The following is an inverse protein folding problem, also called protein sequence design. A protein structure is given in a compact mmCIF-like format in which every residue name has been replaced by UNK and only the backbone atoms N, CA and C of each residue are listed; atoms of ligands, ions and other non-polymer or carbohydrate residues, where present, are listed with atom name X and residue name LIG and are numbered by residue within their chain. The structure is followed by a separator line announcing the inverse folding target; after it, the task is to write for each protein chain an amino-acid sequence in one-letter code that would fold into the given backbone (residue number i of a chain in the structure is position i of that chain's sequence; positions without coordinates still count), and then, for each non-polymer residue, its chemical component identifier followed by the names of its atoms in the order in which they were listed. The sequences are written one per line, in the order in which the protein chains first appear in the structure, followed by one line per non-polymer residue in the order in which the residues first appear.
data_IF_961063293515
#
_entry.id   IF_961063293515
#
_cell.length_a   1.000
_cell.length_b   1.000
_cell.length_c   1.000
_cell.angle_alpha   90.00
_cell.angle_beta   90.00
_cell.angle_gamma   90.00
#
_symmetry.space_group_name_H-M   'P 1'
#
loop_
_entity.id
_entity.type
_entity.pdbx_description
1 polymer ?
#
# COMPACT_ATOMS: atom_id res chain seq x y z
N UNK A 1 -3.11 20.93 -8.79
CA UNK A 1 -3.74 19.62 -8.54
C UNK A 1 -3.30 19.78 -6.90
N UNK A 2 -4.48 19.14 -6.21
CA UNK A 2 -4.41 19.24 -5.14
C UNK A 2 -3.61 18.14 -4.32
N UNK A 3 -2.96 18.22 -2.85
CA UNK A 3 -1.88 17.65 -2.90
C UNK A 3 -3.05 16.04 -2.52
N UNK A 4 -4.13 16.29 -1.52
CA UNK A 4 -4.53 15.23 -1.58
C UNK A 4 -4.79 14.02 -2.20
N UNK A 5 -5.43 14.74 -3.32
CA UNK A 5 -6.38 14.27 -4.20
C UNK A 5 -5.07 13.30 -5.28
N UNK A 6 -3.71 14.03 -5.27
CA UNK A 6 -2.42 13.17 -5.92
C UNK A 6 -2.05 12.48 -4.91
N UNK A 7 -2.06 12.19 -3.51
CA UNK A 7 -1.39 10.85 -2.73
C UNK A 7 -2.71 9.98 -3.10
N UNK A 8 -4.04 10.25 -3.06
CA UNK A 8 -4.86 9.27 -3.39
C UNK A 8 -4.29 8.41 -4.89
N UNK A 9 -4.48 9.53 -5.54
CA UNK A 9 -4.34 8.65 -7.08
C UNK A 9 -3.08 8.39 -7.16
N UNK A 10 -1.95 8.19 -6.49
CA UNK A 10 -0.48 7.68 -6.56
C UNK A 10 -1.13 6.37 -5.66
N UNK A 11 -1.86 6.43 -4.54
CA UNK A 11 -1.94 4.86 -4.06
C UNK A 11 -2.95 4.03 -4.57
N UNK A 12 -4.14 4.54 -5.72
CA UNK A 12 -4.86 3.88 -6.14
C UNK A 12 -3.95 3.45 -7.43
N UNK A 13 -3.30 3.90 -7.87
CA UNK A 13 -2.35 3.67 -9.28
C UNK A 13 -1.32 2.36 -8.65
N UNK A 14 -1.14 2.21 -7.55
CA UNK A 14 -0.46 1.11 -6.65
C UNK A 14 -1.09 -0.07 -6.48
N UNK A 15 -2.21 0.45 -6.05
CA UNK A 15 -3.08 -0.92 -5.85
C UNK A 15 -3.39 -1.73 -7.01
N UNK A 16 -3.56 -0.72 -7.78
CA UNK A 16 -4.70 -1.30 -9.46
C UNK A 16 -3.86 -2.07 -10.13
N UNK A 17 -2.08 -1.58 -9.99
CA UNK A 17 -0.92 -1.87 -10.72
C UNK A 17 -0.82 -3.62 -10.20
N UNK A 18 -0.48 -3.37 -8.90
CA UNK A 18 -0.42 -4.87 -8.19
C UNK A 18 -1.82 -5.80 -8.18
N UNK A 19 -3.15 -5.55 -8.59
CA UNK A 19 -4.25 -6.18 -8.56
C UNK A 19 -4.22 -6.63 -9.93
N UNK A 20 -3.62 -6.01 -11.11
CA UNK A 20 -3.70 -6.95 -12.46
C UNK A 20 -2.42 -7.58 -13.12
N UNK A 21 -1.49 -7.45 -11.91
CA UNK A 21 -0.21 -8.47 -12.22
C UNK A 21 -0.47 -10.18 -12.49
N UNK A 22 -2.07 -10.61 -11.35
CA UNK A 22 -2.53 -11.60 -11.86
C UNK A 22 -2.59 -12.65 -13.11
N UNK A 23 -2.04 -13.83 -12.74
CA UNK A 23 -1.95 -14.83 -13.91
C UNK A 23 -3.43 -15.21 -14.12
N UNK A 24 -3.93 -15.55 -15.03
CA UNK A 24 -5.45 -16.29 -15.28
C UNK A 24 -5.67 -17.60 -14.72
N UNK A 25 -4.34 -18.84 -14.29
CA UNK A 25 -4.50 -19.65 -13.68
C UNK A 25 -3.72 -19.67 -12.30
N UNK A 26 -3.93 -18.36 -11.45
CA UNK A 26 -3.74 -18.39 -10.03
C UNK A 26 -5.28 -18.36 -9.69
N UNK A 27 -5.33 -19.35 -8.35
CA UNK A 27 -6.46 -19.89 -7.80
C UNK A 27 -6.60 -19.01 -6.28
N UNK A 28 -5.52 -17.84 -6.27
CA UNK A 28 -5.71 -16.64 -5.13
C UNK A 28 -5.65 -15.43 -6.09
N UNK A 29 -7.30 -14.70 -6.13
CA UNK A 29 -7.66 -13.30 -6.35
C UNK A 29 -7.18 -12.41 -5.62
N UNK A 30 -6.32 -11.18 -6.54
CA UNK A 30 -6.52 -10.07 -5.47
C UNK A 30 -6.97 -8.91 -5.53
N UNK A 31 -8.06 -8.76 -4.37
CA UNK A 31 -8.93 -7.77 -4.63
C UNK A 31 -9.08 -6.37 -4.32
N UNK A 32 -8.72 -5.71 -4.85
CA UNK A 32 -8.16 -3.58 -4.26
C UNK A 32 -9.82 -3.53 -3.77
N UNK A 33 -9.55 -2.69 -2.55
CA UNK A 33 -10.27 -1.98 -1.87
C UNK A 33 -9.69 -1.12 -1.30
N UNK A 34 -10.43 0.40 -1.75
CA UNK A 34 -10.80 1.55 -2.16
C UNK A 34 -11.66 2.47 -1.43
N UNK A 35 -11.27 2.76 -0.33
CA UNK A 35 -12.23 3.39 0.79
C UNK A 35 -11.59 5.34 0.87
N UNK A 36 -12.37 5.85 -0.03
CA UNK A 36 -11.68 7.04 -0.35
C UNK A 36 -12.39 8.52 0.45
N UNK A 37 -13.25 7.66 1.32
CA UNK A 37 -13.97 8.56 2.25
C UNK A 37 -13.14 8.44 3.93
N UNK A 38 -12.81 7.13 4.15
CA UNK A 38 -11.72 7.17 4.97
C UNK A 38 -10.74 7.41 4.98
N UNK A 39 -10.38 7.31 3.99
CA UNK A 39 -8.31 7.34 3.36
C UNK A 39 -8.14 5.65 3.86
N UNK A 40 -8.83 4.90 3.56
CA UNK A 40 -7.93 3.49 3.88
C UNK A 40 -8.29 2.41 2.64
N UNK A 41 -6.80 2.13 1.93
CA UNK A 41 -6.39 1.27 0.73
C UNK A 41 -5.99 0.28 1.10
N UNK A 42 -6.59 -0.75 0.71
CA UNK A 42 -6.33 -2.39 0.76
C UNK A 42 -6.20 -3.00 -0.72
N UNK A 43 -5.15 -4.03 -0.43
CA UNK A 43 -5.07 -5.26 -1.65
C UNK A 43 -4.92 -6.41 -0.54
N UNK A 44 -6.02 -6.92 -0.88
CA UNK A 44 -6.22 -8.54 -0.33
C UNK A 44 -6.35 -9.76 -1.47
N UNK A 45 -5.39 -10.56 -0.73
CA UNK A 45 -5.35 -11.69 -1.80
C UNK A 45 -6.27 -12.55 -0.82
N UNK A 46 -7.30 -13.70 -1.73
CA UNK A 46 -8.41 -14.09 -1.27
C UNK A 46 -8.46 -15.41 -2.24
N UNK A 47 -8.66 -16.45 -1.88
CA UNK A 47 -8.31 -17.97 -2.28
C UNK A 47 -8.11 -19.08 -1.85
N UNK A 48 -7.77 -20.44 -2.16
CA UNK A 48 -7.50 -21.56 -1.85
C UNK A 48 -5.90 -21.66 -2.39
N UNK A 49 -5.10 -22.44 -2.01
CA UNK A 49 -4.51 -23.04 -1.95
C UNK A 49 -4.02 -24.80 -1.32
N UNK A 50 -3.31 -25.34 -1.89
CA UNK A 50 -3.03 -26.92 -1.09
C UNK A 50 -2.77 -26.78 0.48
N UNK A 51 -2.92 -25.70 0.94
CA UNK A 51 -2.10 -25.36 2.52
C UNK A 51 -3.70 -24.81 2.84
N UNK A 52 -4.57 -24.79 2.13
CA UNK A 52 -5.91 -24.64 2.79
C UNK A 52 -6.22 -22.86 2.28
N UNK A 53 -7.06 -22.35 3.08
CA UNK A 53 -8.12 -20.67 2.55
C UNK A 53 -6.62 -19.77 2.67
N UNK A 54 -6.81 -18.58 1.78
CA UNK A 54 -5.90 -17.53 1.35
C UNK A 54 -6.90 -16.82 2.05
N UNK A 55 -6.73 -15.43 3.10
CA UNK A 55 -7.42 -14.59 3.19
C UNK A 55 -6.84 -13.82 4.01
N UNK A 56 -5.85 -12.32 3.14
CA UNK A 56 -5.09 -12.14 3.66
C UNK A 56 -4.76 -10.93 3.20
N UNK A 57 -3.97 -9.97 4.14
CA UNK A 57 -3.53 -8.28 3.26
C UNK A 57 -2.49 -8.50 2.38
N UNK A 58 -2.37 -8.27 1.17
CA UNK A 58 -1.17 -8.17 0.72
C UNK A 58 -0.23 -6.56 0.99
N UNK A 59 -1.09 -5.33 1.15
CA UNK A 59 -1.25 -4.00 1.18
C UNK A 59 -2.00 -3.56 2.40
N UNK A 60 -1.39 -2.34 2.44
CA UNK A 60 -2.57 -1.48 3.43
C UNK A 60 -1.76 -0.40 3.56
N UNK A 61 -2.41 0.50 3.20
CA UNK A 61 -2.17 2.43 3.17
C UNK A 61 -3.33 3.19 3.65
N UNK A 62 -2.63 4.28 4.22
CA UNK A 62 -3.78 5.28 4.74
C UNK A 62 -3.00 6.73 4.08
N UNK A 63 -3.99 6.93 4.10
CA UNK A 63 -4.07 8.99 4.34
C UNK A 63 -3.96 9.22 5.77
N UNK A 64 -2.78 10.27 6.49
CA UNK A 64 -3.51 10.10 7.99
C UNK A 64 -2.30 11.57 7.98
N UNK A 65 -3.09 12.65 8.78
CA UNK A 65 -2.35 13.99 8.89
C UNK A 65 -1.39 14.17 7.58
N UNK A 66 -2.07 14.15 6.56
CA UNK A 66 -1.54 14.64 5.47
C UNK A 66 -0.50 14.26 4.84
N UNK A 67 -0.52 12.48 5.41
CA UNK A 67 1.03 12.09 4.88
C UNK A 67 0.15 10.41 4.75
N UNK A 68 1.08 9.81 3.50
CA UNK A 68 0.47 8.15 2.94
C UNK A 68 1.30 7.93 4.43
N UNK A 69 0.48 6.83 5.32
CA UNK A 69 0.81 5.26 5.90
C UNK A 69 0.94 4.14 5.38
N UNK A 70 2.20 4.01 5.31
CA UNK A 70 2.25 2.22 4.88
C UNK A 70 2.25 1.40 5.80
N UNK A 71 1.03 0.83 6.14
CA UNK A 71 0.52 -0.22 7.61
C UNK A 71 0.85 -1.31 7.20
N UNK A 72 0.93 -1.93 6.40
CA UNK A 72 1.61 -3.57 5.93
C UNK A 72 2.26 -3.11 4.30
N UNK A 73 2.91 -3.89 4.26
CA UNK A 73 3.88 -4.11 2.80
C UNK A 73 4.49 -5.57 2.50
N UNK A 74 4.00 -6.36 1.98
CA UNK A 74 3.87 -7.51 1.16
C UNK A 74 4.74 -7.96 0.01
N UNK A 75 5.30 -6.75 -0.60
CA UNK A 75 6.12 -6.55 -1.96
C UNK A 75 7.28 -6.72 -1.78
N UNK A 76 8.25 -7.29 -2.38
CA UNK A 76 9.42 -7.70 -2.86
C UNK A 76 10.37 -6.50 -2.92
N UNK A 77 10.00 -5.45 -3.57
CA UNK A 77 10.56 -4.31 -4.09
C UNK A 77 10.25 -3.00 -2.97
N UNK A 78 9.18 -2.80 -2.61
CA UNK A 78 8.90 -2.02 -1.53
C UNK A 78 8.12 -0.80 -2.02
N UNK A 79 6.44 -0.70 -1.36
CA UNK A 79 5.53 -0.01 -2.05
C UNK A 79 6.44 1.62 -1.89
N UNK A 80 6.65 1.52 -0.72
CA UNK A 80 7.46 3.14 -0.64
C UNK A 80 8.21 4.02 -1.36
N UNK A 81 9.48 2.41 -2.56
CA UNK A 81 9.98 3.14 -3.72
C UNK A 81 9.25 3.72 -4.81
N UNK A 82 8.09 2.52 -4.96
CA UNK A 82 7.04 3.16 -6.23
C UNK A 82 6.10 4.21 -5.96
N UNK A 83 6.13 4.31 -4.83
CA UNK A 83 5.30 6.02 -4.09
C UNK A 83 6.34 6.85 -4.60
N UNK A 84 7.41 6.92 -4.49
CA UNK A 84 8.21 7.91 -4.38
C UNK A 84 8.63 7.77 -6.26
N UNK A 85 8.77 6.89 -7.02
CA UNK A 85 8.78 6.67 -8.53
C UNK A 85 7.15 7.37 -9.29
N UNK A 86 6.58 7.69 -8.56
CA UNK A 86 5.00 8.16 -8.56
C UNK A 86 5.30 10.11 -8.25
N UNK A 87 5.99 10.00 -8.02
CA UNK A 87 6.50 11.74 -7.47
C UNK A 87 5.83 12.17 -6.33
N UNK A 88 6.13 10.63 -5.49
CA UNK A 88 5.57 11.33 -3.95
C UNK A 88 6.47 11.39 -2.66
N UNK A 89 6.85 12.65 -2.31
CA UNK A 89 8.58 13.22 -1.20
C UNK A 89 8.17 11.87 -0.10
N UNK A 90 9.57 11.63 0.20
CA UNK A 90 10.29 10.68 0.94
C UNK A 90 9.47 10.95 2.64
N UNK A 91 9.58 12.50 2.58
CA UNK A 91 9.03 13.38 3.96
C UNK A 91 7.68 12.86 4.10
N UNK A 92 6.85 12.70 3.10
CA UNK A 92 5.12 12.49 3.10
C UNK A 92 4.99 11.11 3.38
N UNK A 93 5.52 10.37 3.27
CA UNK A 93 5.39 8.67 3.48
C UNK A 93 5.85 8.33 4.69
N UNK A 94 5.02 7.94 5.54
CA UNK A 94 5.36 6.80 6.74
C UNK A 94 5.37 5.60 7.02
N UNK A 95 6.43 4.52 6.95
CA UNK A 95 6.38 3.00 7.58
C UNK A 95 6.03 2.85 8.65
N UNK A 96 4.54 2.89 8.72
CA UNK A 96 3.69 2.29 9.68
C UNK A 96 4.09 1.26 10.16
N UNK A 97 4.37 0.10 9.84
CA UNK A 97 5.18 -1.65 10.32
C UNK A 97 6.28 -0.89 10.88
N UNK A 98 6.94 -0.04 10.96
CA UNK A 98 8.45 -0.08 11.64
C UNK A 98 7.48 0.73 12.99
N UNK A 99 8.57 0.10 14.00
CA UNK A 99 7.77 0.75 15.41
C UNK A 99 8.10 2.42 15.10
N UNK A 100 7.88 3.00 16.19
CA UNK A 100 7.89 4.72 15.90
C UNK A 100 9.65 4.48 16.08
N UNK A 101 10.04 4.56 16.91
CA UNK A 101 11.70 4.94 17.34
C UNK A 101 12.32 3.64 16.24
N UNK A 102 12.24 3.45 15.55
CA UNK A 102 13.13 2.66 14.32
C UNK A 102 12.70 3.77 13.04
N UNK A 103 11.49 4.61 12.87
CA UNK A 103 11.24 5.29 12.03
C UNK A 103 12.57 6.37 11.70
N UNK A 104 13.09 7.44 12.99
CA UNK A 104 14.48 8.10 12.66
C UNK A 104 15.76 7.48 12.39
N UNK A 105 15.85 6.34 11.72
CA UNK A 105 16.83 5.54 10.81
C UNK A 105 16.46 5.43 10.01
N UNK A 106 14.83 5.61 9.21
CA UNK A 106 14.93 5.56 8.31
C UNK A 106 15.10 7.00 7.39
N UNK A 107 15.04 7.01 5.83
CA UNK A 107 15.13 7.98 4.84
C UNK A 107 13.71 8.81 4.89
N UNK A 108 12.75 8.26 5.52
CA UNK A 108 11.12 8.07 5.32
C UNK A 108 10.74 9.29 6.70
N UNK A 109 9.72 9.80 6.62
CA UNK A 109 8.64 10.45 7.86
C UNK A 109 8.45 9.87 8.96
N UNK A 110 8.30 10.45 10.35
CA UNK A 110 8.64 9.61 11.45
C UNK A 110 6.65 9.19 11.65
N UNK A 111 6.17 10.39 11.64
CA UNK A 111 4.65 10.71 11.20
C UNK A 111 4.29 11.30 10.67
#
# INVERSE_FOLDING_TARGET
MDKLTNDRDAIKTVIHRHSELQTANNPIETVPICDTEGDNYLLMAIGWNPSGRVHSISFHLRIRNEKIWIEWDGSEEGIALELVGLGIPKEDIVLGFYRPERREITEFAIA
#
